data_IF_603268176332
#
_entry.id   IF_603268176332
#
_cell.length_a   1.000
_cell.length_b   1.000
_cell.length_c   1.000
_cell.angle_alpha   90.00
_cell.angle_beta   90.00
_cell.angle_gamma   90.00
#
_symmetry.space_group_name_H-M   'P 1'
#
loop_
_entity.id
_entity.type
_entity.pdbx_description
1 polymer ?
#
# COMPACT_ATOMS: atom_id res chain seq x y z
N UNK A 1 -18.46 12.38 -1.07
CA UNK A 1 -17.43 11.95 -1.37
C UNK A 1 -17.53 10.47 -1.26
N UNK A 2 -17.56 9.39 -1.82
CA UNK A 2 -17.05 8.11 -1.32
C UNK A 2 -15.39 7.79 -1.82
N UNK A 3 -14.90 7.48 -0.68
CA UNK A 3 -13.46 7.27 -0.42
C UNK A 3 -13.19 6.84 0.31
N UNK A 4 -11.78 6.23 0.48
CA UNK A 4 -10.46 5.52 1.30
C UNK A 4 -11.46 6.08 2.47
N UNK A 5 -11.24 5.22 3.75
CA UNK A 5 -12.02 5.40 5.22
C UNK A 5 -10.45 5.16 6.08
N UNK A 6 -9.58 4.01 5.29
CA UNK A 6 -8.96 3.70 6.58
C UNK A 6 -8.29 3.26 5.32
N UNK A 7 -6.64 2.89 6.16
CA UNK A 7 -5.87 2.10 5.62
C UNK A 7 -4.86 1.11 5.77
N UNK A 8 -4.36 0.11 5.54
CA UNK A 8 -3.73 -0.81 6.34
C UNK A 8 -2.32 -0.91 5.29
N UNK A 9 -1.59 -0.94 6.23
CA UNK A 9 -0.13 -1.11 5.65
C UNK A 9 0.52 -2.65 6.12
N UNK A 10 1.27 -3.67 5.65
CA UNK A 10 1.95 -4.83 5.95
C UNK A 10 3.10 -3.39 6.37
N UNK A 11 4.03 -4.38 7.10
CA UNK A 11 5.53 -3.63 8.05
C UNK A 11 6.31 -3.79 7.29
N UNK A 12 6.82 -5.31 6.45
CA UNK A 12 8.60 -5.43 6.11
C UNK A 12 8.86 -5.28 5.02
N UNK A 13 9.76 -4.38 4.54
CA UNK A 13 9.68 -4.04 2.92
C UNK A 13 8.76 -2.92 2.59
N UNK A 14 7.69 -2.67 3.57
CA UNK A 14 6.12 -1.25 3.17
C UNK A 14 7.23 -0.49 4.03
N UNK A 15 6.56 -0.43 5.25
CA UNK A 15 7.05 0.49 5.91
C UNK A 15 8.48 0.91 6.56
N UNK A 16 8.99 -0.62 6.91
CA UNK A 16 10.09 -0.51 7.76
C UNK A 16 11.48 -1.26 6.80
N UNK A 17 12.81 -1.40 6.88
CA UNK A 17 13.63 -2.45 6.60
C UNK A 17 13.35 -3.61 6.96
N UNK A 18 13.98 -5.11 6.85
CA UNK A 18 13.03 -6.19 7.29
C UNK A 18 13.13 -6.31 8.50
N UNK A 19 12.71 -7.08 9.67
CA UNK A 19 13.57 -6.89 10.94
C UNK A 19 13.82 -5.50 11.75
N UNK A 20 13.64 -4.41 11.19
CA UNK A 20 13.51 -2.85 11.27
C UNK A 20 12.45 -2.55 12.06
N UNK A 21 12.29 -1.60 13.22
CA UNK A 21 11.17 -0.91 13.51
C UNK A 21 11.07 0.10 13.13
N UNK A 22 12.06 1.27 12.77
CA UNK A 22 12.08 2.35 12.25
C UNK A 22 11.10 2.65 11.00
N UNK A 23 10.56 3.85 10.73
CA UNK A 23 9.81 4.17 9.54
C UNK A 23 11.17 4.10 8.20
N UNK A 24 11.46 3.52 7.46
CA UNK A 24 12.47 3.88 6.12
C UNK A 24 12.19 5.14 5.55
N UNK A 25 13.38 5.67 5.10
CA UNK A 25 13.28 7.17 4.66
C UNK A 25 12.79 7.26 3.43
N UNK A 26 12.72 6.31 2.58
CA UNK A 26 11.96 6.13 1.28
C UNK A 26 10.88 6.47 1.26
N UNK A 27 9.89 6.18 2.32
CA UNK A 27 8.61 6.54 2.63
C UNK A 27 7.78 6.84 3.75
N UNK A 28 8.93 7.76 4.61
CA UNK A 28 9.11 8.58 5.85
C UNK A 28 7.53 9.62 5.48
N UNK A 29 8.10 10.43 4.61
CA UNK A 29 7.14 11.26 4.23
C UNK A 29 5.78 11.12 3.66
N UNK A 30 5.42 10.06 2.86
CA UNK A 30 4.14 9.81 2.50
C UNK A 30 3.58 9.13 3.77
N UNK A 31 4.61 8.27 4.87
CA UNK A 31 3.84 7.41 5.46
C UNK A 31 3.17 8.93 7.14
N UNK A 32 3.89 9.81 7.28
CA UNK A 32 3.28 11.18 7.68
C UNK A 32 2.46 11.48 7.07
N UNK A 33 2.27 12.09 6.32
CA UNK A 33 0.88 12.13 4.82
C UNK A 33 0.11 11.33 5.35
N UNK A 34 -0.19 10.38 5.41
CA UNK A 34 -1.51 8.72 6.26
C UNK A 34 -1.67 9.44 6.93
N UNK A 35 -0.26 9.23 8.14
CA UNK A 35 -1.16 9.80 9.31
C UNK A 35 -2.06 11.54 9.44
N UNK A 36 -1.12 12.34 9.27
CA UNK A 36 -1.98 13.37 8.86
C UNK A 36 -3.42 13.99 8.23
N UNK A 37 -3.70 12.96 7.19
CA UNK A 37 -5.19 12.79 6.37
C UNK A 37 -6.15 11.76 6.98
N UNK A 38 -5.84 10.67 7.74
CA UNK A 38 -6.48 9.91 8.28
C UNK A 38 -6.64 9.86 9.80
N UNK A 39 -5.88 10.54 10.04
CA UNK A 39 -5.22 10.17 11.61
C UNK A 39 -5.22 9.08 12.07
N UNK A 40 -4.19 9.05 12.81
CA UNK A 40 -3.19 7.33 13.45
C UNK A 40 -4.02 5.97 13.75
N UNK A 41 -5.63 6.34 14.15
CA UNK A 41 -6.09 4.94 14.56
C UNK A 41 -6.77 4.76 13.22
N UNK A 42 -6.88 5.52 11.82
CA UNK A 42 -7.71 4.76 10.85
C UNK A 42 -6.31 4.24 10.30
N UNK A 43 -5.28 4.27 10.64
CA UNK A 43 -3.80 3.23 9.81
C UNK A 43 -4.24 2.25 10.71
N UNK A 44 -3.45 0.97 10.14
CA UNK A 44 -3.04 0.53 10.93
C UNK A 44 -2.02 -0.79 10.43
N UNK A 45 -0.95 -1.56 11.23
CA UNK A 45 -0.23 -2.10 10.62
C UNK A 45 -0.06 -3.35 10.75
N UNK A 46 -0.25 -4.48 9.79
CA UNK A 46 -0.28 -5.92 9.91
C UNK A 46 1.18 -6.53 9.20
N UNK A 47 1.58 -7.27 10.36
CA UNK A 47 2.89 -7.90 10.56
C UNK A 47 2.61 -9.54 10.65
N UNK A 48 3.63 -10.25 10.05
CA UNK A 48 3.35 -11.96 10.09
C UNK A 48 4.10 -12.57 11.07
N UNK A 49 4.91 -11.23 12.14
CA UNK A 49 5.07 -11.89 13.50
C UNK A 49 4.51 -10.90 14.20
N UNK A 50 4.95 -10.13 14.06
CA UNK A 50 4.42 -8.74 15.44
C UNK A 50 2.82 -8.62 15.31
N UNK A 51 2.41 -8.56 16.11
CA UNK A 51 0.40 -8.84 17.16
C UNK A 51 -0.26 -10.05 16.53
N UNK A 52 0.73 -11.03 16.62
CA UNK A 52 0.25 -12.32 16.16
C UNK A 52 0.53 -13.52 17.93
N UNK A 53 -0.18 -14.92 17.30
CA UNK A 53 0.08 -15.67 18.70
C UNK A 53 1.47 -16.28 18.75
N UNK A 54 2.61 -15.75 17.83
CA UNK A 54 3.64 -16.23 18.27
C UNK A 54 4.65 -14.88 18.91
N UNK A 55 4.02 -13.51 18.87
CA UNK A 55 4.23 -12.51 19.88
C UNK A 55 3.85 -11.94 21.20
N UNK A 56 4.57 -13.21 21.56
CA UNK A 56 4.86 -13.39 23.31
C UNK A 56 4.36 -11.81 24.34
N UNK A 57 3.21 -11.87 24.56
CA UNK A 57 2.86 -10.86 25.41
C UNK A 57 2.74 -9.62 23.97
N UNK A 58 2.61 -9.67 23.08
CA UNK A 58 2.26 -8.42 21.99
C UNK A 58 3.35 -8.02 22.38
N UNK A 59 4.55 -8.19 22.71
CA UNK A 59 6.42 -7.08 22.90
C UNK A 59 6.61 -6.59 21.15
N UNK A 60 6.75 -7.34 20.36
CA UNK A 60 7.40 -6.41 19.34
C UNK A 60 5.69 -5.27 18.72
N UNK A 61 4.87 -5.77 18.91
CA UNK A 61 3.56 -4.90 18.48
C UNK A 61 3.78 -3.54 19.25
N UNK A 62 3.71 -3.84 20.64
CA UNK A 62 3.80 -3.05 21.12
C UNK A 62 4.94 -1.79 21.00
N UNK A 63 6.54 -2.37 20.50
CA UNK A 63 7.85 -2.10 20.70
C UNK A 63 7.16 -0.71 18.90
N UNK A 64 6.41 -1.45 17.58
CA UNK A 64 6.23 -1.01 16.71
C UNK A 64 5.06 0.00 16.30
N UNK A 65 4.31 -0.07 17.43
CA UNK A 65 3.01 0.88 17.95
C UNK A 65 3.95 1.75 18.25
N UNK A 66 4.64 1.95 19.37
CA UNK A 66 5.45 2.95 20.39
C UNK A 66 6.42 3.86 19.32
N UNK A 67 7.03 3.13 18.15
CA UNK A 67 7.95 3.34 16.90
C UNK A 67 6.92 4.57 15.59
N UNK A 68 6.03 3.44 14.88
CA UNK A 68 5.24 4.38 14.59
C UNK A 68 4.59 5.21 14.95
N UNK A 69 3.97 5.39 15.89
CA UNK A 69 2.51 5.94 16.57
C UNK A 69 1.68 5.81 15.66
N UNK A 70 0.99 4.19 14.84
CA UNK A 70 0.32 3.48 15.00
C UNK A 70 -0.25 2.54 15.43
N UNK A 71 -1.59 2.10 15.33
CA UNK A 71 -1.89 0.42 16.14
C UNK A 71 -1.27 -0.35 15.32
N UNK A 72 -1.14 -1.49 15.70
CA UNK A 72 -0.48 -2.72 15.17
C UNK A 72 -1.80 -3.79 15.39
N UNK A 73 -2.26 -4.42 14.41
CA UNK A 73 -3.62 -5.33 14.83
C UNK A 73 -3.09 -6.38 15.36
N UNK A 74 -3.92 -6.66 16.00
CA UNK A 74 -3.73 -8.00 17.01
C UNK A 74 -4.37 -9.31 16.64
N UNK A 75 -4.02 -10.06 15.73
CA UNK A 75 -4.36 -11.18 15.10
C UNK A 75 -4.54 -12.48 15.44
N UNK A 76 -5.06 -13.46 15.48
CA UNK A 76 -5.20 -14.55 16.52
C UNK A 76 -4.53 -15.79 15.20
N UNK A 77 -4.45 -15.12 13.90
CA UNK A 77 -3.98 -15.78 12.42
C UNK A 77 -3.90 -15.45 11.40
N UNK A 78 -2.29 -15.92 11.33
CA UNK A 78 -1.52 -15.42 10.34
C UNK A 78 -2.33 -15.19 8.87
N UNK A 79 -1.64 -13.94 8.39
CA UNK A 79 -2.09 -13.27 7.41
C UNK A 79 -2.28 -14.61 5.93
N UNK A 80 -3.28 -14.52 5.47
CA UNK A 80 -4.98 -13.68 4.90
C UNK A 80 -5.64 -13.48 6.29
N UNK A 81 -5.66 -14.74 7.21
CA UNK A 81 -6.87 -15.19 7.94
C UNK A 81 -7.37 -13.76 9.01
N UNK A 82 -6.87 -12.88 8.68
CA UNK A 82 -7.08 -11.53 10.54
C UNK A 82 -7.94 -10.66 9.49
N UNK A 83 -8.84 -11.07 8.31
CA UNK A 83 -10.18 -10.17 7.97
C UNK A 83 -10.60 -9.46 8.92
N UNK A 84 -11.77 -10.46 9.84
CA UNK A 84 -12.79 -10.35 10.27
C UNK A 84 -12.22 -8.69 11.89
N UNK A 85 -10.62 -9.20 11.71
CA UNK A 85 -10.17 -8.89 12.71
C UNK A 85 -10.00 -6.90 12.18
N UNK A 86 -9.46 -6.85 10.76
CA UNK A 86 -9.55 -5.56 10.21
C UNK A 86 -10.71 -4.77 10.15
N UNK A 87 -11.58 -5.15 9.85
CA UNK A 87 -12.91 -4.73 9.16
C UNK A 87 -13.61 -4.55 10.68
N UNK A 88 -13.68 -5.24 11.72
CA UNK A 88 -13.58 -5.05 13.05
C UNK A 88 -13.09 -3.45 13.56
N UNK A 89 -11.66 -3.67 13.55
CA UNK A 89 -11.06 -2.32 13.87
C UNK A 89 -11.55 -1.07 13.00
N UNK A 90 -12.21 -1.07 12.39
CA UNK A 90 -11.92 0.49 11.11
C UNK A 90 -13.74 0.38 11.65
N UNK A 91 -14.93 -0.51 11.31
CA UNK A 91 -15.73 0.01 12.00
C UNK A 91 -16.17 0.63 13.28
N UNK A 92 -15.09 0.64 14.06
CA UNK A 92 -15.10 0.84 15.36
C UNK A 92 -14.96 2.62 15.02
N UNK A 93 -13.54 2.85 14.43
CA UNK A 93 -12.97 4.04 14.28
C UNK A 93 -13.30 4.68 13.29
N UNK A 94 -13.82 3.78 11.69
CA UNK A 94 -14.92 4.93 11.12
C UNK A 94 -16.31 4.73 10.78
N UNK A 95 -16.83 4.11 11.66
CA UNK A 95 -18.25 3.77 11.58
C UNK A 95 -18.82 2.59 11.31
N UNK A 96 -20.19 2.11 11.64
CA UNK A 96 -20.32 0.60 11.91
C UNK A 96 -20.94 0.07 10.57
N UNK A 97 -21.10 1.58 9.39
CA UNK A 97 -21.34 1.11 8.05
C UNK A 97 -20.13 1.14 7.30
N UNK A 98 -18.71 1.33 8.04
CA UNK A 98 -17.65 0.68 6.86
C UNK A 98 -17.92 -0.48 6.48
N UNK A 99 -17.56 -0.73 5.09
CA UNK A 99 -17.13 -1.84 4.39
C UNK A 99 -15.44 -2.32 4.05
N UNK A 100 -15.17 -3.12 3.41
CA UNK A 100 -14.45 -3.80 2.25
C UNK A 100 -13.64 -2.42 1.57
N UNK A 101 -14.58 -2.12 0.65
CA UNK A 101 -14.30 -1.20 -0.42
C UNK A 101 -13.93 0.11 0.13
N UNK A 102 -14.11 0.23 1.50
CA UNK A 102 -13.67 1.60 1.84
C UNK A 102 -12.33 1.76 2.70
N UNK A 103 -11.82 0.67 2.41
CA UNK A 103 -10.23 0.39 2.88
C UNK A 103 -9.34 0.28 1.91
N UNK A 104 -8.24 0.44 2.07
CA UNK A 104 -6.92 0.61 1.22
C UNK A 104 -5.60 -0.26 1.83
N UNK A 105 -5.28 -1.47 1.17
CA UNK A 105 -4.02 -2.00 1.44
C UNK A 105 -3.08 -1.94 0.98
N UNK A 106 -1.75 -1.65 1.12
CA UNK A 106 -0.69 -0.97 0.71
C UNK A 106 0.18 -2.01 1.53
N UNK A 107 1.03 -2.87 0.38
CA UNK A 107 2.33 -3.87 0.64
C UNK A 107 3.11 -4.33 -0.41
N UNK A 108 4.12 -4.84 -0.37
CA UNK A 108 5.04 -5.66 -1.26
C UNK A 108 4.62 -6.75 -1.65
N UNK A 109 3.73 -7.38 -0.98
CA UNK A 109 3.66 -9.00 -1.56
C UNK A 109 2.22 -9.11 -2.45
N UNK A 110 2.55 -9.68 -3.55
CA UNK A 110 1.53 -9.59 -4.22
C UNK A 110 0.52 -10.82 -3.93
N UNK A 111 1.04 -11.70 -2.91
CA UNK A 111 0.04 -12.99 -2.73
C UNK A 111 -1.11 -12.76 -1.37
N UNK A 112 -0.32 -11.89 -0.19
CA UNK A 112 -0.75 -11.64 0.58
C UNK A 112 -1.38 -10.03 1.11
N UNK A 113 -0.50 -9.36 0.22
CA UNK A 113 -1.71 -8.36 0.63
C UNK A 113 -2.48 -7.95 -0.47
N UNK A 114 -1.81 -7.95 -1.98
CA UNK A 114 -2.98 -7.52 -2.78
C UNK A 114 -3.82 -8.72 -3.47
N UNK A 115 -3.76 -9.90 -3.53
CA UNK A 115 -4.90 -10.72 -3.99
C UNK A 115 -5.81 -10.81 -2.98
N UNK A 116 -5.77 -10.70 -1.07
CA UNK A 116 -6.40 -11.20 -0.59
C UNK A 116 -7.36 -9.36 -0.26
N UNK A 117 -6.37 -8.31 -0.55
CA UNK A 117 -7.03 -7.17 -0.95
C UNK A 117 -8.31 -7.20 -1.76
N UNK A 118 -7.96 -7.87 -3.41
CA UNK A 118 -9.05 -7.81 -4.36
C UNK A 118 -9.67 -8.43 -4.17
N UNK A 119 -9.58 -9.94 -3.67
CA UNK A 119 -11.01 -10.80 -3.15
C UNK A 119 -11.65 -10.03 -2.64
N UNK A 120 -11.54 -9.41 -1.12
CA UNK A 120 -12.41 -8.58 -0.07
C UNK A 120 -12.76 -7.09 -0.64
N UNK A 121 -12.33 -6.75 -1.87
CA UNK A 121 -13.18 -5.28 -2.69
C UNK A 121 -12.60 -4.85 -1.60
N UNK A 122 -11.53 -4.72 -1.75
CA UNK A 122 -10.41 -3.54 -0.97
C UNK A 122 -10.08 -2.67 -2.75
N UNK A 123 -9.20 -1.67 -2.17
CA UNK A 123 -8.03 -0.91 -3.18
C UNK A 123 -6.91 -1.48 -2.90
N UNK A 124 -5.77 -1.88 -3.64
CA UNK A 124 -5.10 -2.51 -3.14
C UNK A 124 -3.59 -1.65 -3.71
N UNK A 125 -2.40 -1.49 -3.27
CA UNK A 125 -1.37 -0.75 -3.71
C UNK A 125 -0.27 -1.67 -3.03
N UNK A 126 0.15 -2.27 -4.44
CA UNK A 126 1.27 -3.30 -4.70
C UNK A 126 2.92 -2.37 -4.85
N UNK A 127 3.70 -2.42 -3.41
CA UNK A 127 4.60 -1.28 -3.82
C UNK A 127 6.30 -2.25 -3.97
N UNK A 128 7.06 -1.56 -4.76
CA UNK A 128 8.41 -2.14 -4.51
C UNK A 128 8.99 -2.55 -3.08
N UNK A 129 9.87 -3.52 -3.15
CA UNK A 129 10.59 -3.64 -1.77
C UNK A 129 11.46 -2.54 -1.49
N UNK A 130 11.96 -2.07 -0.29
CA UNK A 130 12.80 -1.08 -0.09
C UNK A 130 13.97 -1.25 0.21
N UNK A 131 14.36 -2.33 0.35
CA UNK A 131 15.53 -2.85 0.00
C UNK A 131 15.53 -4.47 0.09
N UNK A 132 16.41 -4.88 -0.55
CA UNK A 132 16.74 -6.49 -0.88
C UNK A 132 18.15 -6.88 0.48
N UNK A 133 18.30 -5.93 1.40
CA UNK A 133 19.34 -6.12 2.41
C UNK A 133 18.53 -6.80 3.45
N UNK A 134 19.35 -7.45 3.68
CA UNK A 134 18.25 -8.67 4.92
C UNK A 134 16.97 -9.43 4.93
N UNK A 135 17.00 -9.49 3.72
CA UNK A 135 15.00 -10.52 3.38
C UNK A 135 15.68 -12.19 3.80
N UNK A 136 14.72 -12.69 3.62
CA UNK A 136 14.68 -13.47 3.89
C UNK A 136 14.92 -14.51 2.57
N UNK A 137 15.71 -15.37 2.06
CA UNK A 137 15.97 -15.95 0.58
C UNK A 137 14.43 -16.40 0.63
N UNK A 138 13.78 -17.24 1.09
CA UNK A 138 12.69 -17.74 1.02
C UNK A 138 11.68 -16.42 0.33
N UNK A 139 11.73 -15.93 0.96
CA UNK A 139 10.51 -14.49 0.57
C UNK A 139 11.05 -13.86 -0.60
N UNK A 140 12.64 -13.77 -0.90
CA UNK A 140 13.02 -13.02 -2.18
C UNK A 140 13.02 -14.20 -3.05
N UNK A 141 13.20 -15.56 -2.89
CA UNK A 141 12.95 -16.60 -3.92
C UNK A 141 11.19 -16.29 -4.17
N UNK A 142 10.61 -16.25 -3.28
CA UNK A 142 9.07 -16.33 -4.16
C UNK A 142 8.59 -15.01 -4.70
N UNK A 143 8.86 -13.93 -4.19
CA UNK A 143 8.95 -12.66 -4.37
C UNK A 143 9.11 -12.49 -6.05
N UNK A 144 10.56 -13.37 -6.25
CA UNK A 144 11.00 -13.14 -7.57
C UNK A 144 10.27 -14.19 -9.00
N UNK A 145 9.66 -15.37 -8.82
CA UNK A 145 8.94 -16.19 -9.05
C UNK A 145 7.59 -15.52 -8.82
N UNK A 146 6.95 -14.66 -8.28
CA UNK A 146 5.23 -13.94 -8.12
C UNK A 146 5.46 -12.73 -9.17
N UNK A 147 6.42 -11.54 -9.10
CA UNK A 147 7.03 -10.73 -9.93
C UNK A 147 7.14 -11.76 -11.73
N UNK A 148 7.67 -12.56 -11.89
CA UNK A 148 7.75 -13.18 -12.58
C UNK A 148 6.38 -14.39 -13.56
N UNK A 149 5.83 -14.22 -12.90
CA UNK A 149 4.05 -14.85 -13.46
C UNK A 149 3.12 -13.48 -13.76
N UNK A 150 3.52 -12.07 -13.08
CA UNK A 150 2.68 -10.87 -13.25
C UNK A 150 2.80 -10.32 -14.57
N UNK A 151 4.34 -10.73 -14.77
CA UNK A 151 4.60 -10.19 -16.56
C UNK A 151 3.99 -11.31 -17.47
N UNK A 152 3.82 -12.55 -17.12
CA UNK A 152 3.27 -13.26 -18.38
C UNK A 152 1.43 -13.43 -18.22
N UNK A 153 0.62 -13.18 -17.08
CA UNK A 153 -0.82 -13.43 -16.60
C UNK A 153 -1.42 -11.95 -16.91
N UNK A 154 -1.17 -10.59 -17.44
CA UNK A 154 -1.39 -9.33 -17.07
C UNK A 154 -2.63 -9.47 -17.88
N UNK A 155 -3.34 -10.01 -18.80
CA UNK A 155 -4.43 -10.24 -18.95
C UNK A 155 -5.59 -11.05 -18.08
N UNK A 156 -4.85 -11.92 -17.49
CA UNK A 156 -6.21 -12.76 -15.96
C UNK A 156 -5.71 -11.78 -14.88
N UNK A 157 -4.83 -11.31 -14.62
CA UNK A 157 -5.10 -10.50 -13.23
C UNK A 157 -5.47 -9.19 -13.30
N UNK A 158 -6.41 -8.77 -13.66
CA UNK A 158 -6.74 -7.37 -13.81
C UNK A 158 -7.30 -7.12 -12.30
N UNK A 159 -6.80 -6.02 -11.36
CA UNK A 159 -7.84 -5.73 -10.28
C UNK A 159 -8.79 -5.12 -10.42
N UNK A 160 -10.09 -5.93 -9.95
CA UNK A 160 -11.39 -5.09 -10.09
C UNK A 160 -11.51 -3.60 -9.97
N UNK A 161 -12.29 -3.18 -10.72
CA UNK A 161 -12.60 -1.73 -10.90
C UNK A 161 -13.36 -1.43 -9.15
N UNK A 162 -11.98 -0.38 -8.87
CA UNK A 162 -12.78 0.07 -7.25
C UNK A 162 -13.21 1.36 -7.37
N UNK A 163 -14.14 1.66 -6.73
CA UNK A 163 -15.25 2.48 -6.48
C UNK A 163 -14.32 4.38 -6.26
N UNK A 164 -13.20 4.00 -5.46
CA UNK A 164 -12.40 5.12 -5.48
C UNK A 164 -11.03 5.08 -6.61
N UNK A 165 -10.93 4.51 -8.13
CA UNK A 165 -10.40 4.89 -9.06
C UNK A 165 -11.30 5.08 -9.88
N UNK A 166 -11.03 6.70 -10.12
CA UNK A 166 -11.58 7.20 -11.46
C UNK A 166 -11.10 6.23 -12.78
N UNK A 167 -11.66 6.91 -14.23
CA UNK A 167 -11.84 6.15 -15.35
C UNK A 167 -10.25 6.10 -15.64
N UNK A 168 -9.72 4.95 -15.85
CA UNK A 168 -8.52 4.61 -15.62
C UNK A 168 -7.38 5.53 -16.82
N UNK A 169 -6.92 6.21 -16.10
CA UNK A 169 -6.02 7.36 -16.53
C UNK A 169 -4.56 6.00 -17.01
N UNK A 170 -4.63 6.09 -18.06
CA UNK A 170 -3.64 5.69 -19.15
C UNK A 170 -2.61 5.85 -19.15
N UNK A 171 -1.54 5.93 -18.43
CA UNK A 171 -0.39 7.16 -18.35
C UNK A 171 0.59 6.40 -19.53
N UNK A 172 0.46 6.05 -20.40
CA UNK A 172 1.44 6.13 -21.93
C UNK A 172 2.30 6.37 -21.53
N UNK A 173 3.52 5.17 -21.70
CA UNK A 173 4.86 5.84 -21.45
C UNK A 173 5.07 5.98 -22.54
N UNK A 174 5.83 7.32 -22.49
CA UNK A 174 6.19 8.37 -23.72
C UNK A 174 7.37 8.17 -24.01
N UNK A 175 8.07 7.46 -24.24
CA UNK A 175 9.93 7.56 -24.86
C UNK A 175 9.54 8.30 -26.19
N UNK A 176 10.31 9.11 -25.89
CA UNK A 176 10.36 10.63 -26.88
C UNK A 176 11.60 11.11 -26.60
N UNK A 177 12.79 10.71 -27.37
CA UNK A 177 14.12 11.45 -27.71
C UNK A 177 13.70 12.21 -28.35
N UNK A 178 13.89 13.74 -27.74
CA UNK A 178 13.47 14.54 -28.54
C UNK A 178 15.24 15.23 -28.95
N UNK A 179 15.55 14.80 -30.51
CA UNK A 179 16.60 15.53 -31.55
C UNK A 179 16.26 16.59 -31.60
N UNK A 180 17.33 17.87 -31.35
CA UNK A 180 16.79 19.25 -31.50
C UNK A 180 17.35 19.64 -32.89
N UNK A 181 16.28 20.63 -33.18
CA UNK A 181 16.44 21.68 -34.09
C UNK A 181 16.26 22.62 -34.18
N UNK A 182 16.93 23.84 -34.48
CA UNK A 182 17.02 25.64 -34.37
C UNK A 182 15.72 25.82 -35.30
N UNK A 183 15.41 26.86 -35.27
CA UNK A 183 15.01 28.02 -36.01
C UNK A 183 13.39 28.36 -35.83
N UNK A 184 12.57 29.59 -35.85
CA UNK A 184 13.23 31.13 -35.45
C UNK A 184 12.37 31.56 -36.43
N UNK A 185 12.06 32.43 -35.32
CA UNK A 185 11.00 34.38 -35.91
C UNK A 185 10.08 34.06 -35.85
N UNK A 186 9.18 35.12 -35.46
CA UNK A 186 7.20 35.47 -35.75
C UNK A 186 6.74 35.46 -34.75
N UNK A 187 6.80 36.91 -34.62
CA UNK A 187 5.43 38.04 -33.73
C UNK A 187 4.19 37.72 -34.01
N UNK A 188 3.16 37.48 -33.32
CA UNK A 188 1.98 38.66 -33.45
C UNK A 188 1.25 38.44 -32.05
N UNK A 189 0.81 39.24 -31.53
CA UNK A 189 -0.09 39.15 -30.20
C UNK A 189 -1.51 38.55 -30.95
N UNK A 190 -2.42 38.33 -29.80
CA UNK A 190 -3.67 38.98 -29.25
C UNK A 190 -4.10 38.56 -28.82
N UNK A 191 -4.70 39.46 -27.11
CA UNK A 191 -5.78 39.27 -26.23
C UNK A 191 -6.88 38.23 -26.83
N UNK A 192 -8.32 37.94 -26.07
CA UNK A 192 -8.44 38.46 -24.50
C UNK A 192 -9.56 37.92 -24.31
N UNK A 193 -9.57 37.10 -23.04
CA UNK A 193 -11.24 37.44 -22.26
C UNK A 193 -12.32 36.56 -23.13
N UNK A 194 -12.92 35.38 -22.46
CA UNK A 194 -14.16 35.51 -21.44
C UNK A 194 -14.35 34.24 -20.62
#
# INVERSE_FOLDING_TARGET
MEGIKGVIFDKDNTITAPYVDEVHEQVADAFETSKRVFGPRKLIIISNSAGTLDDSGHAAAIRIESSLGVPVLRHAVKKPGAIPEVLEHFKKECGPDTTYEDLCIIGDRLLTDVMWGNFAGMLTVHTQILTPEGDNKVAAIVRRLENGFSRILSPRWSAPSHPAMGEKVVVGSGGGEGKGGRGGGGSTDTQQVK
#
